data_IF_922800035243
#
_entry.id   IF_922800035243
#
_cell.length_a   1.000
_cell.length_b   1.000
_cell.length_c   1.000
_cell.angle_alpha   90.00
_cell.angle_beta   90.00
_cell.angle_gamma   90.00
#
_symmetry.space_group_name_H-M   'P 1'
#
loop_
_entity.id
_entity.type
_entity.pdbx_description
1 polymer ?
#
# COMPACT_ATOMS: atom_id res chain seq x y z
N UNK A 1 39.13 -4.43 0.56
CA UNK A 1 39.94 -4.64 -0.73
C UNK A 1 38.58 -4.55 -1.91
N UNK A 2 38.48 -3.75 -2.89
CA UNK A 2 37.05 -3.70 -3.65
C UNK A 2 36.34 -4.29 -4.51
N UNK A 3 34.91 -4.05 -4.26
CA UNK A 3 33.90 -3.37 -5.39
C UNK A 3 33.29 -4.65 -6.10
N UNK A 4 32.06 -5.45 -6.29
CA UNK A 4 31.35 -3.87 -7.12
C UNK A 4 29.57 -4.62 -6.53
N UNK A 5 28.83 -3.20 -6.40
CA UNK A 5 27.65 -3.38 -6.73
C UNK A 5 27.25 -3.12 -8.56
N UNK A 6 26.53 -4.03 -8.77
CA UNK A 6 25.94 -3.34 -10.05
C UNK A 6 24.40 -3.62 -9.73
N UNK A 7 23.20 -3.06 -10.48
CA UNK A 7 21.83 -2.60 -10.40
C UNK A 7 21.19 -3.88 -11.12
N UNK A 8 19.78 -3.64 -10.65
CA UNK A 8 18.98 -4.59 -11.25
C UNK A 8 18.28 -4.34 -12.71
N UNK A 9 17.62 -4.90 -13.69
CA UNK A 9 16.21 -4.91 -13.25
C UNK A 9 15.27 -6.41 -13.63
N UNK A 10 14.40 -5.95 -13.30
CA UNK A 10 12.91 -6.82 -13.61
C UNK A 10 13.59 -8.00 -14.40
N UNK A 11 12.84 -9.21 -14.08
CA UNK A 11 12.17 -10.14 -15.14
C UNK A 11 11.32 -11.28 -14.61
N UNK A 12 9.88 -11.33 -14.60
CA UNK A 12 9.20 -12.40 -13.92
C UNK A 12 9.55 -13.61 -14.76
N UNK A 13 9.90 -14.64 -14.44
CA UNK A 13 9.79 -15.54 -15.06
C UNK A 13 9.41 -17.07 -13.88
N UNK A 14 8.39 -17.49 -13.98
CA UNK A 14 7.34 -18.62 -13.42
C UNK A 14 8.62 -19.45 -14.94
N UNK A 15 9.11 -19.80 -13.77
CA UNK A 15 10.19 -21.53 -14.27
C UNK A 15 9.59 -22.51 -13.42
N UNK A 16 8.49 -23.42 -13.62
CA UNK A 16 8.58 -24.96 -13.34
C UNK A 16 9.50 -25.16 -14.13
N UNK A 17 10.84 -26.12 -13.31
CA UNK A 17 11.74 -27.33 -14.06
C UNK A 17 11.88 -28.42 -12.81
N UNK A 18 11.85 -29.35 -13.08
CA UNK A 18 12.10 -30.81 -12.59
C UNK A 18 13.72 -30.58 -12.91
N UNK A 19 14.25 -31.05 -12.10
CA UNK A 19 15.13 -32.02 -11.74
C UNK A 19 16.64 -31.58 -11.97
N UNK A 20 17.64 -31.41 -11.04
CA UNK A 20 18.76 -32.28 -10.90
C UNK A 20 20.31 -30.73 -11.47
N UNK A 21 21.03 -30.88 -10.34
CA UNK A 21 21.99 -31.05 -10.23
C UNK A 21 22.92 -29.18 -9.44
N UNK A 22 23.42 -29.03 -9.00
CA UNK A 22 24.92 -29.65 -8.46
C UNK A 22 24.75 -29.96 -6.96
N UNK A 23 25.28 -30.79 -6.44
CA UNK A 23 26.82 -31.42 -6.33
C UNK A 23 27.42 -30.76 -5.61
N UNK A 24 27.67 -31.42 -4.35
CA UNK A 24 28.74 -31.40 -2.93
C UNK A 24 29.59 -30.54 -2.51
N UNK A 25 28.61 -29.51 -2.05
CA UNK A 25 29.79 -28.99 -0.92
C UNK A 25 29.74 -29.42 0.81
N UNK A 26 30.87 -30.71 0.79
CA UNK A 26 31.16 -31.19 1.76
C UNK A 26 31.79 -30.00 3.25
N UNK A 27 30.62 -29.65 3.72
CA UNK A 27 31.20 -28.93 5.19
C UNK A 27 29.83 -29.65 6.06
N UNK A 28 30.70 -30.28 7.23
CA UNK A 28 29.73 -30.80 8.20
C UNK A 28 29.13 -29.38 8.81
N UNK A 29 27.85 -29.08 8.80
CA UNK A 29 27.14 -28.16 9.79
C UNK A 29 26.10 -29.31 10.11
N UNK A 30 25.99 -29.75 11.40
CA UNK A 30 24.64 -30.64 12.16
C UNK A 30 23.34 -29.84 11.56
N UNK A 31 22.85 -30.56 10.75
CA UNK A 31 21.09 -29.17 10.26
C UNK A 31 20.34 -29.62 11.71
N UNK A 32 20.41 -28.28 12.69
CA UNK A 32 19.02 -27.84 13.39
C UNK A 32 18.26 -27.71 12.31
N UNK A 33 16.99 -28.65 12.05
CA UNK A 33 15.99 -27.80 11.34
C UNK A 33 15.68 -26.73 11.49
N UNK A 34 16.19 -25.71 10.21
CA UNK A 34 16.46 -24.01 10.50
C UNK A 34 14.50 -23.66 10.30
N UNK A 35 14.61 -23.18 11.55
CA UNK A 35 13.22 -22.36 11.45
C UNK A 35 13.19 -20.91 10.61
N UNK A 36 12.49 -20.85 9.47
CA UNK A 36 12.61 -19.88 8.77
C UNK A 36 11.70 -18.99 9.14
N UNK A 37 11.89 -17.65 10.34
CA UNK A 37 11.53 -16.84 10.48
C UNK A 37 11.73 -15.04 9.75
N UNK A 38 10.62 -14.83 8.82
CA UNK A 38 10.93 -13.67 8.40
C UNK A 38 9.89 -12.70 8.70
N UNK A 39 9.77 -11.23 8.91
CA UNK A 39 11.41 -10.86 9.39
C UNK A 39 11.12 -11.36 11.12
N UNK A 40 12.82 -11.85 11.25
CA UNK A 40 13.44 -11.87 12.63
C UNK A 40 12.58 -11.34 13.70
N UNK A 41 11.82 -11.93 14.75
CA UNK A 41 10.77 -11.14 16.23
C UNK A 41 12.30 -10.16 16.49
N UNK A 42 11.81 -9.26 17.24
CA UNK A 42 12.89 -8.21 18.33
C UNK A 42 13.57 -9.58 19.67
N UNK A 43 12.77 -10.53 19.85
CA UNK A 43 12.66 -11.17 20.82
C UNK A 43 12.80 -12.76 20.44
N UNK A 44 14.01 -13.74 20.53
CA UNK A 44 13.33 -15.11 19.69
C UNK A 44 14.03 -16.27 21.35
N UNK A 45 13.47 -16.71 21.73
CA UNK A 45 13.58 -17.80 22.47
C UNK A 45 13.32 -19.42 21.69
N UNK A 46 13.97 -20.37 21.17
CA UNK A 46 13.90 -21.36 20.98
C UNK A 46 14.21 -22.47 21.86
N UNK A 47 13.28 -23.51 22.16
CA UNK A 47 13.76 -25.23 22.62
C UNK A 47 14.10 -26.23 21.69
N UNK A 48 14.45 -27.42 22.23
CA UNK A 48 14.96 -28.46 20.81
C UNK A 48 13.62 -29.20 21.24
N UNK A 49 12.39 -29.06 21.66
CA UNK A 49 10.96 -29.78 21.99
C UNK A 49 10.37 -29.40 20.62
N UNK A 50 9.83 -30.48 20.54
CA UNK A 50 9.40 -30.31 18.96
C UNK A 50 7.81 -30.70 19.13
N UNK A 51 6.87 -30.59 18.49
CA UNK A 51 5.43 -30.50 19.05
C UNK A 51 5.45 -30.43 17.46
N UNK A 52 3.98 -31.86 17.61
CA UNK A 52 3.66 -32.02 16.47
C UNK A 52 2.11 -31.32 16.44
N UNK A 53 1.63 -30.79 14.93
CA UNK A 53 0.00 -30.35 15.07
C UNK A 53 -0.78 -31.24 13.71
N UNK A 54 -1.86 -31.30 14.20
CA UNK A 54 -2.83 -32.20 13.51
C UNK A 54 -3.85 -31.41 12.46
N UNK A 55 -4.08 -31.41 11.13
CA UNK A 55 -5.24 -30.53 10.46
C UNK A 55 -6.15 -31.14 11.52
N UNK A 56 -6.71 -32.45 12.10
CA UNK A 56 -8.28 -32.36 12.06
C UNK A 56 -8.13 -32.34 13.71
N UNK A 57 -7.08 -32.13 14.83
CA UNK A 57 -7.57 -31.70 15.87
C UNK A 57 -6.39 -30.60 16.34
N UNK A 58 -5.71 -29.92 15.76
CA UNK A 58 -5.43 -28.26 15.72
C UNK A 58 -6.74 -27.26 15.40
N UNK A 59 -6.77 -26.43 16.46
CA UNK A 59 -7.75 -25.19 16.38
C UNK A 59 -6.96 -23.96 16.68
N UNK A 60 -7.43 -22.61 16.08
CA UNK A 60 -6.87 -21.40 16.50
C UNK A 60 -8.57 -21.17 16.68
N UNK A 61 -8.13 -20.39 18.48
CA UNK A 61 -9.33 -20.23 19.06
C UNK A 61 -9.08 -18.93 20.12
N UNK A 62 -10.10 -18.13 20.01
CA UNK A 62 -10.04 -17.16 20.98
C UNK A 62 -10.26 -17.07 22.51
N UNK A 63 -8.99 -17.10 23.02
CA UNK A 63 -9.06 -16.84 24.85
C UNK A 63 -10.25 -16.65 25.16
N UNK A 64 -10.69 -17.64 26.30
CA UNK A 64 -12.18 -16.86 26.87
C UNK A 64 -12.04 -15.70 27.97
N UNK A 65 -10.27 -14.93 27.90
CA UNK A 65 -10.42 -13.92 29.01
C UNK A 65 -10.08 -12.83 27.84
N UNK A 66 -10.13 -12.79 26.49
CA UNK A 66 -9.97 -12.24 25.15
C UNK A 66 -11.35 -10.78 25.59
N UNK A 67 -10.73 -9.80 25.31
CA UNK A 67 -11.79 -8.61 25.34
C UNK A 67 -12.32 -9.13 23.82
N UNK A 68 -11.62 -9.38 22.58
CA UNK A 68 -12.23 -9.48 21.44
C UNK A 68 -13.19 -10.93 21.44
N UNK A 69 -14.49 -10.23 21.10
CA UNK A 69 -15.92 -11.55 21.09
C UNK A 69 -15.68 -12.18 19.52
N UNK A 70 -16.79 -13.04 19.50
CA UNK A 70 -17.15 -13.79 18.46
C UNK A 70 -17.58 -12.67 17.48
N UNK A 71 -18.05 -11.58 17.55
CA UNK A 71 -18.05 -10.98 16.92
C UNK A 71 -17.11 -9.90 15.54
N UNK A 72 -15.61 -10.44 16.24
CA UNK A 72 -14.97 -10.11 15.77
C UNK A 72 -14.64 -10.32 14.56
N UNK A 73 -14.98 -10.46 13.81
CA UNK A 73 -14.73 -11.00 12.24
C UNK A 73 -13.64 -10.98 11.31
N UNK A 74 -12.79 -10.01 11.81
CA UNK A 74 -11.39 -9.43 11.30
C UNK A 74 -10.48 -11.24 11.88
N UNK A 75 -10.97 -11.36 13.39
CA UNK A 75 -9.93 -12.12 14.01
C UNK A 75 -10.54 -13.80 13.17
N UNK A 76 -11.43 -13.84 13.28
CA UNK A 76 -12.25 -15.26 12.38
C UNK A 76 -11.85 -15.62 10.91
N UNK A 77 -11.62 -14.85 10.67
CA UNK A 77 -11.51 -14.75 8.83
C UNK A 77 -10.12 -14.97 9.10
N UNK A 78 -8.94 -14.52 10.20
CA UNK A 78 -7.48 -14.82 10.19
C UNK A 78 -7.24 -15.75 10.53
N UNK A 79 -8.26 -16.40 11.79
CA UNK A 79 -8.27 -17.88 11.89
C UNK A 79 -8.16 -18.71 10.26
N UNK A 80 -9.22 -18.68 9.85
CA UNK A 80 -9.11 -19.63 8.85
C UNK A 80 -8.15 -19.44 8.03
N UNK A 81 -7.75 -18.27 7.48
CA UNK A 81 -6.61 -17.90 6.20
C UNK A 81 -4.94 -18.44 7.43
N UNK A 82 -4.92 -18.27 8.25
CA UNK A 82 -3.75 -19.21 8.94
C UNK A 82 -4.34 -20.46 9.18
N UNK A 83 -5.17 -21.10 9.28
CA UNK A 83 -5.42 -22.49 9.10
C UNK A 83 -4.92 -22.49 7.57
N UNK A 84 -5.30 -22.43 6.66
CA UNK A 84 -5.09 -22.80 5.42
C UNK A 84 -3.54 -23.20 5.19
N UNK A 85 -3.04 -21.62 5.61
CA UNK A 85 -1.42 -21.71 5.26
C UNK A 85 -0.90 -22.58 5.92
N UNK A 86 -1.00 -22.82 7.37
CA UNK A 86 -0.18 -24.00 8.13
C UNK A 86 -0.55 -25.27 7.32
N UNK A 87 -2.09 -26.14 7.09
CA UNK A 87 -2.62 -27.10 6.32
C UNK A 87 -2.81 -27.06 4.66
N UNK A 88 -3.23 -25.74 4.29
CA UNK A 88 -3.96 -26.13 2.98
C UNK A 88 -2.78 -26.60 1.52
N UNK A 89 -1.62 -26.72 1.88
CA UNK A 89 -0.53 -27.20 0.97
C UNK A 89 0.23 -28.64 1.42
N UNK A 90 -0.67 -29.37 1.83
CA UNK A 90 -0.26 -30.75 1.83
C UNK A 90 -0.35 -31.59 0.66
N UNK A 91 0.45 -31.20 0.40
CA UNK A 91 0.76 -32.15 -0.98
C UNK A 91 1.12 -34.15 -0.27
N UNK A 92 0.45 -34.70 -1.51
CA UNK A 92 0.33 -35.98 -0.57
C UNK A 92 1.59 -36.41 -0.37
N UNK A 93 1.63 -37.36 1.10
CA UNK A 93 2.83 -37.66 2.16
C UNK A 93 3.99 -38.22 0.91
N UNK A 94 5.43 -37.53 0.86
CA UNK A 94 6.27 -38.05 0.32
C UNK A 94 6.77 -38.50 1.72
N UNK A 95 7.83 -40.33 1.42
CA UNK A 95 7.83 -41.26 2.63
C UNK A 95 8.74 -40.30 3.20
N UNK A 96 8.81 -39.35 3.70
CA UNK A 96 9.28 -38.40 4.82
C UNK A 96 9.85 -39.41 6.07
N UNK A 97 11.20 -39.46 6.51
CA UNK A 97 11.24 -40.23 7.81
C UNK A 97 10.26 -39.87 8.83
N UNK A 98 9.75 -41.11 9.60
CA UNK A 98 9.29 -40.76 10.85
C UNK A 98 9.72 -39.20 11.68
N UNK A 99 9.55 -38.34 11.93
CA UNK A 99 9.77 -36.99 12.98
C UNK A 99 9.13 -37.66 14.28
N UNK A 100 10.03 -37.94 15.25
CA UNK A 100 9.74 -38.15 16.03
C UNK A 100 9.12 -36.51 17.01
N UNK A 101 7.96 -36.61 17.64
CA UNK A 101 7.78 -35.75 18.52
C UNK A 101 7.29 -36.11 19.76
N UNK A 102 7.55 -34.96 20.76
CA UNK A 102 7.31 -35.02 22.54
C UNK A 102 5.63 -34.89 22.76
N UNK A 103 4.84 -34.14 21.89
CA UNK A 103 3.66 -34.30 21.96
C UNK A 103 2.92 -33.27 21.13
N UNK A 104 1.76 -33.49 21.19
CA UNK A 104 0.63 -32.69 20.19
C UNK A 104 0.20 -31.12 20.97
N UNK A 105 0.11 -30.49 20.26
CA UNK A 105 -0.86 -29.32 20.20
C UNK A 105 -1.63 -29.14 19.49
N UNK A 106 -2.90 -28.95 20.47
CA UNK A 106 -4.23 -28.92 20.40
C UNK A 106 -4.49 -27.22 19.78
N UNK A 107 -4.67 -26.64 20.47
CA UNK A 107 -5.02 -24.94 20.45
C UNK A 107 -3.59 -24.20 20.35
N UNK A 108 -4.28 -22.77 19.69
CA UNK A 108 -3.42 -21.75 19.40
C UNK A 108 -4.78 -20.46 20.02
N UNK A 109 -4.68 -20.26 21.36
CA UNK A 109 -5.70 -19.36 21.89
C UNK A 109 -4.98 -17.85 21.60
N UNK A 110 -5.66 -17.08 21.00
CA UNK A 110 -5.51 -15.35 20.81
C UNK A 110 -6.13 -14.85 21.74
N UNK A 111 -5.23 -13.87 22.91
CA UNK A 111 -5.44 -13.28 23.96
C UNK A 111 -5.55 -11.71 23.45
N UNK A 112 -6.39 -10.99 23.13
CA UNK A 112 -6.40 -9.59 23.18
C UNK A 112 -6.75 -9.07 24.59
N UNK A 113 -5.73 -7.93 24.85
CA UNK A 113 -5.73 -7.68 26.29
C UNK A 113 -6.60 -6.15 26.59
N UNK A 114 -6.62 -5.71 25.46
CA UNK A 114 -7.47 -3.90 25.68
C UNK A 114 -8.87 -4.28 26.01
N UNK A 115 -9.35 -3.24 26.67
CA UNK A 115 -10.86 -3.47 26.58
C UNK A 115 -11.51 -2.83 25.40
N UNK A 116 -10.57 -2.23 24.59
CA UNK A 116 -11.17 -2.29 23.51
C UNK A 116 -10.33 -2.53 22.25
N UNK A 117 -10.86 -4.07 21.52
CA UNK A 117 -9.87 -4.54 20.56
C UNK A 117 -9.77 -4.27 19.39
N UNK A 118 -10.57 -3.07 19.38
CA UNK A 118 -10.46 -1.74 18.16
C UNK A 118 -11.19 -2.99 16.66
N UNK A 119 -11.88 -3.72 16.31
CA UNK A 119 -12.04 -5.04 15.70
C UNK A 119 -12.57 -4.10 14.53
N UNK A 120 -13.59 -3.34 14.53
CA UNK A 120 -14.11 -2.29 13.58
C UNK A 120 -13.16 -1.45 13.06
N UNK A 121 -12.51 -0.94 13.77
CA UNK A 121 -11.79 0.33 13.52
C UNK A 121 -10.69 0.94 12.38
N UNK A 122 -9.88 1.64 11.93
CA UNK A 122 -8.97 2.01 10.84
C UNK A 122 -7.92 2.13 12.10
N UNK A 123 -6.34 1.45 11.28
CA UNK A 123 -5.22 1.58 11.72
C UNK A 123 -4.95 2.96 11.69
N UNK A 124 -3.79 3.54 12.36
CA UNK A 124 -3.22 4.60 13.32
C UNK A 124 -1.62 4.44 13.11
N UNK A 125 -1.28 5.71 12.69
CA UNK A 125 0.50 5.53 13.10
C UNK A 125 0.56 5.14 14.57
N UNK A 126 -0.33 5.64 15.47
CA UNK A 126 -0.11 5.12 17.06
C UNK A 126 -0.90 4.14 17.04
N UNK A 127 -1.48 2.90 16.68
CA UNK A 127 -1.84 1.75 17.00
C UNK A 127 -0.65 0.70 16.90
N UNK A 128 -0.55 -0.01 18.57
CA UNK A 128 0.22 -0.55 19.18
C UNK A 128 0.36 -2.48 18.30
N UNK A 129 1.39 -2.87 17.28
CA UNK A 129 0.91 -4.04 16.55
C UNK A 129 2.02 -5.30 17.61
N UNK A 130 2.47 -4.98 18.91
CA UNK A 130 3.05 -5.85 19.28
C UNK A 130 2.20 -6.75 20.46
N UNK A 131 3.42 -8.25 19.40
CA UNK A 131 2.70 -9.63 20.67
C UNK A 131 4.04 -10.25 21.23
N UNK A 132 3.19 -11.17 22.15
CA UNK A 132 3.79 -12.75 22.34
C UNK A 132 3.72 -13.78 21.47
N UNK A 133 4.21 -14.88 21.50
CA UNK A 133 4.15 -16.05 20.96
C UNK A 133 4.41 -16.59 21.67
N UNK A 134 4.09 -17.90 22.56
CA UNK A 134 4.12 -19.02 23.57
C UNK A 134 3.83 -20.14 23.58
N UNK A 135 4.66 -21.02 23.10
CA UNK A 135 4.35 -22.32 22.41
C UNK A 135 5.07 -23.12 23.80
N UNK A 136 3.67 -23.58 24.12
CA UNK A 136 3.70 -24.79 25.27
C UNK A 136 2.88 -25.81 25.27
N UNK A 137 2.91 -26.61 26.17
CA UNK A 137 1.82 -27.79 26.20
C UNK A 137 1.01 -27.26 27.29
N UNK A 138 -0.67 -27.98 26.83
CA UNK A 138 -1.28 -28.23 25.95
C UNK A 138 -1.39 -27.52 24.76
N UNK A 139 -1.08 -25.97 24.77
CA UNK A 139 -1.67 -24.71 23.83
C UNK A 139 -0.64 -23.78 23.69
N UNK A 140 -0.77 -23.44 22.60
CA UNK A 140 0.02 -22.06 22.34
C UNK A 140 -0.75 -20.65 22.71
N UNK A 141 -0.06 -20.11 23.25
CA UNK A 141 -0.46 -18.99 23.46
C UNK A 141 -0.05 -17.44 22.53
N UNK A 142 -1.10 -16.46 21.88
CA UNK A 142 -0.73 -15.98 21.67
C UNK A 142 -1.21 -14.21 22.52
N UNK A 143 -0.66 -13.62 23.01
CA UNK A 143 -0.94 -12.13 23.64
C UNK A 143 -0.39 -10.95 22.84
N UNK A 144 -2.07 -9.91 22.45
CA UNK A 144 -1.63 -8.77 21.88
C UNK A 144 -2.08 -7.75 22.69
N UNK A 145 -2.23 -6.28 22.66
CA UNK A 145 -2.89 -5.65 23.02
C UNK A 145 -4.24 -5.43 22.43
N UNK A 146 -4.15 -5.63 21.17
CA UNK A 146 -5.08 -5.00 20.24
C UNK A 146 -4.85 -5.54 18.84
N UNK A 147 -6.42 -5.91 17.91
CA UNK A 147 -6.24 -6.93 16.71
C UNK A 147 -5.36 -5.94 16.00
N UNK A 148 -4.34 -6.52 15.15
CA UNK A 148 -3.48 -6.25 13.99
C UNK A 148 -4.22 -5.99 12.90
N UNK A 149 -3.44 -4.53 12.67
CA UNK A 149 -3.35 -4.13 11.18
C UNK A 149 -3.38 -4.99 9.80
N UNK A 150 -1.97 -5.71 10.37
CA UNK A 150 -1.75 -6.54 9.63
C UNK A 150 -2.70 -7.94 9.15
N UNK A 151 -3.57 -7.88 9.47
CA UNK A 151 -4.78 -8.86 9.23
C UNK A 151 -6.09 -8.23 8.38
N UNK A 152 -5.85 -6.75 7.89
CA UNK A 152 -6.93 -6.32 7.39
C UNK A 152 -6.06 -6.01 6.18
N UNK A 153 -4.99 -5.80 5.84
CA UNK A 153 -4.76 -5.85 4.36
C UNK A 153 -4.87 -6.88 3.70
N UNK A 154 -4.79 -7.87 4.76
CA UNK A 154 -5.72 -8.93 3.52
C UNK A 154 -6.92 -9.37 3.73
N UNK A 155 -7.83 -8.67 4.52
CA UNK A 155 -8.98 -8.42 4.70
C UNK A 155 -9.38 -7.56 3.89
N UNK A 156 -8.61 -6.28 3.11
CA UNK A 156 -9.50 -4.89 2.13
C UNK A 156 -9.50 -5.39 1.16
N UNK A 157 -10.86 -6.29 1.20
CA UNK A 157 -11.69 -6.95 -0.01
C UNK A 157 -12.97 -6.70 0.60
N UNK A 158 -13.58 -5.68 1.25
CA UNK A 158 -14.43 -5.36 1.53
C UNK A 158 -15.67 -5.36 0.75
N UNK A 159 -16.92 -6.08 1.41
CA UNK A 159 -18.48 -6.46 1.53
C UNK A 159 -19.06 -5.42 0.28
N UNK A 160 -18.34 -4.86 -1.16
CA UNK A 160 -19.62 -4.24 -1.99
C UNK A 160 -19.25 -4.96 -3.49
N UNK A 161 -18.56 -6.34 -3.66
CA UNK A 161 -18.10 -7.36 -4.54
C UNK A 161 -17.07 -6.36 -5.91
N UNK A 162 -16.93 -5.48 -5.58
CA UNK A 162 -15.87 -4.53 -6.22
C UNK A 162 -14.73 -5.16 -5.95
N UNK A 163 -14.18 -6.31 -6.51
CA UNK A 163 -13.03 -6.74 -7.04
C UNK A 163 -11.66 -5.81 -6.23
N UNK A 164 -10.52 -7.17 -5.45
CA UNK A 164 -9.88 -6.97 -5.34
C UNK A 164 -8.77 -7.19 -6.36
N UNK A 165 -8.64 -6.20 -7.48
CA UNK A 165 -8.01 -6.56 -8.55
C UNK A 165 -6.07 -7.31 -8.23
N UNK A 166 -5.89 -7.57 -7.32
CA UNK A 166 -4.28 -7.68 -7.02
C UNK A 166 -4.03 -8.38 -5.37
N UNK A 167 -5.00 -9.86 -5.32
CA UNK A 167 -4.85 -10.45 -3.96
C UNK A 167 -3.55 -10.83 -3.30
N UNK A 168 -3.07 -11.52 -4.68
CA UNK A 168 -1.66 -11.78 -3.73
C UNK A 168 -0.77 -10.61 -3.74
N UNK A 169 -0.91 -9.50 -4.18
CA UNK A 169 0.14 -8.21 -3.32
C UNK A 169 -0.45 -8.10 -1.85
N UNK A 170 -1.13 -7.98 -1.36
CA UNK A 170 -1.37 -7.16 -0.08
C UNK A 170 -1.50 -9.03 0.86
N UNK A 171 -1.69 -10.09 0.47
CA UNK A 171 -1.14 -11.05 0.44
C UNK A 171 0.28 -10.78 1.07
N UNK A 172 1.17 -10.96 -0.22
CA UNK A 172 2.66 -10.67 0.03
C UNK A 172 3.30 -9.86 1.11
N UNK A 173 1.85 -8.40 1.04
CA UNK A 173 2.29 -7.80 2.45
C UNK A 173 2.31 -8.02 3.68
N UNK A 174 0.81 -8.63 4.12
CA UNK A 174 0.55 -9.50 5.17
C UNK A 174 1.43 -10.83 5.48
N UNK A 175 2.16 -10.88 4.50
CA UNK A 175 3.49 -12.09 5.09
C UNK A 175 4.63 -11.60 5.85
N UNK A 176 4.71 -10.72 4.64
CA UNK A 176 6.41 -9.40 5.50
C UNK A 176 6.37 -8.34 6.24
N UNK A 177 5.03 -8.19 6.95
CA UNK A 177 4.73 -7.45 8.18
C UNK A 177 4.75 -5.80 7.53
N UNK A 178 4.29 -5.79 6.42
CA UNK A 178 3.84 -4.33 6.24
C UNK A 178 2.62 -4.15 6.21
N UNK A 179 1.87 -2.49 7.00
CA UNK A 179 0.89 -2.23 7.16
C UNK A 179 0.71 -0.84 6.48
N UNK A 180 1.38 -0.44 5.58
CA UNK A 180 1.03 0.68 4.89
C UNK A 180 1.05 0.35 3.29
N UNK A 181 0.03 0.89 3.11
CA UNK A 181 -0.03 0.74 0.92
C UNK A 181 -0.17 2.02 0.23
N UNK A 182 0.98 2.62 0.14
CA UNK A 182 0.96 4.15 -0.32
C UNK A 182 0.61 3.63 -2.06
N UNK A 183 -0.45 3.82 -2.22
CA UNK A 183 -1.68 3.86 -3.45
C UNK A 183 -1.22 5.19 -4.31
N UNK A 184 -0.21 5.35 -4.98
CA UNK A 184 0.07 6.43 -5.97
C UNK A 184 -0.83 6.27 -7.38
N UNK A 185 -2.21 6.83 -7.24
CA UNK A 185 -3.41 6.54 -7.80
C UNK A 185 -3.69 7.16 -9.25
N UNK A 186 -2.75 8.40 -9.39
CA UNK A 186 -2.92 8.99 -10.73
C UNK A 186 -1.57 9.75 -10.79
N UNK A 187 -1.04 10.03 -12.11
CA UNK A 187 0.02 10.74 -12.79
C UNK A 187 0.00 11.40 -14.13
N UNK A 188 0.47 11.80 -14.70
CA UNK A 188 0.89 12.34 -16.01
C UNK A 188 0.03 11.92 -16.62
N UNK A 189 0.31 10.08 -16.70
CA UNK A 189 0.22 9.98 -17.87
C UNK A 189 -1.53 9.71 -17.78
N UNK A 190 -2.29 8.84 -16.77
CA UNK A 190 -3.24 8.22 -16.39
C UNK A 190 -4.20 9.03 -15.39
N UNK A 191 -5.71 9.39 -15.23
CA UNK A 191 -6.69 9.30 -14.40
C UNK A 191 -7.51 8.25 -14.09
N UNK A 192 -6.97 7.23 -13.26
CA UNK A 192 -8.00 5.65 -13.51
C UNK A 192 -9.16 6.02 -11.97
N UNK A 193 -8.53 6.85 -10.97
CA UNK A 193 -9.54 7.18 -10.41
C UNK A 193 -11.34 8.09 -10.60
N UNK A 194 -12.31 7.27 -10.13
CA UNK A 194 -13.23 7.80 -10.36
C UNK A 194 -14.24 8.74 -9.64
N UNK A 195 -14.03 10.03 -9.47
CA UNK A 195 -14.51 10.71 -9.09
C UNK A 195 -15.84 11.35 -9.01
N UNK A 196 -16.53 11.28 -7.82
CA UNK A 196 -18.35 11.97 -7.87
C UNK A 196 -18.37 13.09 -8.10
N UNK A 197 -17.79 13.86 -7.34
CA UNK A 197 -17.30 15.63 -8.02
C UNK A 197 -17.00 16.15 -9.63
N UNK A 198 -15.93 14.96 -9.66
CA UNK A 198 -15.70 15.60 -11.28
C UNK A 198 -15.72 13.59 -12.14
N UNK A 199 -16.15 13.46 -12.54
CA UNK A 199 -16.81 11.86 -13.22
C UNK A 199 -15.51 12.24 -14.62
N UNK A 200 -15.59 13.58 -15.59
CA UNK A 200 -15.06 13.70 -16.31
C UNK A 200 -13.08 12.92 -16.51
N UNK A 201 -12.62 13.16 -14.85
CA UNK A 201 -11.32 13.34 -14.61
C UNK A 201 -10.85 11.59 -15.40
N UNK A 202 -11.91 10.54 -14.63
CA UNK A 202 -11.46 9.23 -15.45
C UNK A 202 -12.25 9.00 -16.78
N UNK A 203 -13.21 9.65 -17.03
CA UNK A 203 -13.50 9.02 -18.64
C UNK A 203 -13.00 9.58 -19.77
N UNK A 204 -11.90 11.08 -19.38
CA UNK A 204 -11.29 11.46 -20.23
C UNK A 204 -9.54 11.30 -19.96
N UNK A 205 -9.55 10.98 -18.99
CA UNK A 205 -7.80 10.71 -18.28
C UNK A 205 -7.55 8.86 -17.53
N UNK A 206 -8.88 8.34 -18.26
CA UNK A 206 -8.41 6.90 -17.65
C UNK A 206 -7.86 5.99 -19.69
N UNK A 207 -6.95 5.38 -19.28
CA UNK A 207 -6.73 4.57 -20.28
C UNK A 207 -8.29 3.86 -20.81
N UNK A 208 -8.53 4.19 -21.89
CA UNK A 208 -9.76 3.38 -22.47
C UNK A 208 -10.54 2.11 -22.11
N UNK A 209 -11.58 2.31 -21.99
CA UNK A 209 -11.70 0.97 -20.99
C UNK A 209 -12.30 -0.42 -21.60
N UNK A 210 -11.30 -0.72 -22.74
CA UNK A 210 -11.33 -2.00 -23.88
C UNK A 210 -9.77 -2.21 -24.31
N UNK A 211 -8.82 -1.48 -24.71
CA UNK A 211 -7.40 -1.98 -24.99
C UNK A 211 -6.63 -0.84 -25.77
N UNK A 212 -5.96 -0.34 -24.93
CA UNK A 212 -4.21 0.57 -24.80
C UNK A 212 -4.09 0.56 -25.99
N UNK A 213 -4.85 1.52 -26.83
CA UNK A 213 -4.25 2.39 -28.28
C UNK A 213 -4.75 4.10 -28.12
N UNK A 214 -4.23 4.94 -28.66
CA UNK A 214 -4.29 6.18 -28.52
C UNK A 214 -4.53 6.90 -29.93
N UNK A 215 -5.69 6.83 -30.50
CA UNK A 215 -6.31 8.02 -31.84
C UNK A 215 -5.74 9.05 -31.51
N UNK A 216 -5.97 9.69 -33.00
CA UNK A 216 -5.79 11.49 -33.30
C UNK A 216 -6.71 11.60 -31.96
N UNK A 217 -8.02 11.45 -32.59
CA UNK A 217 -9.47 12.15 -31.89
C UNK A 217 -9.34 11.81 -30.21
N UNK A 218 -8.51 10.72 -29.44
CA UNK A 218 -8.10 10.99 -28.34
C UNK A 218 -7.04 11.92 -27.64
N UNK A 219 -6.22 12.08 -28.48
CA UNK A 219 -5.38 13.06 -28.30
C UNK A 219 -5.81 14.45 -28.13
N UNK A 220 -6.74 14.77 -29.64
CA UNK A 220 -7.61 16.30 -29.15
C UNK A 220 -8.45 15.76 -28.33
N UNK A 221 -9.23 15.11 -27.18
CA UNK A 221 -9.75 14.83 -26.09
C UNK A 221 -8.97 15.17 -24.74
N UNK A 222 -7.37 14.42 -24.78
CA UNK A 222 -6.59 15.16 -23.39
C UNK A 222 -6.53 16.52 -23.73
N UNK A 223 -6.40 17.40 -25.32
CA UNK A 223 -6.34 18.44 -25.13
C UNK A 223 -7.56 19.23 -24.50
N UNK A 224 -8.51 18.86 -24.71
CA UNK A 224 -10.09 19.20 -24.67
C UNK A 224 -10.36 18.79 -22.95
N UNK A 225 -9.33 18.06 -22.47
CA UNK A 225 -9.41 17.57 -20.48
C UNK A 225 -8.48 18.61 -19.97
N UNK A 226 -7.22 18.96 -20.56
CA UNK A 226 -6.71 20.26 -20.16
C UNK A 226 -7.77 21.74 -20.25
N UNK A 227 -9.05 21.42 -20.52
CA UNK A 227 -9.64 22.31 -20.42
C UNK A 227 -10.54 22.38 -19.30
N UNK A 228 -10.51 21.23 -18.15
CA UNK A 228 -11.14 22.07 -17.02
C UNK A 228 -10.63 22.83 -16.85
N UNK A 229 -11.54 24.08 -16.50
CA UNK A 229 -11.14 25.27 -17.49
C UNK A 229 -10.02 25.96 -15.71
N UNK A 230 -9.02 26.40 -16.76
CA UNK A 230 -7.87 26.54 -16.02
C UNK A 230 -7.90 26.30 -14.56
N UNK A 231 -6.93 25.36 -14.98
CA UNK A 231 -6.28 24.05 -13.49
C UNK A 231 -5.13 24.05 -14.13
N UNK A 232 -5.16 23.38 -15.23
CA UNK A 232 -3.49 23.59 -15.99
C UNK A 232 -2.86 24.55 -16.54
N UNK A 233 -1.54 24.78 -15.71
CA UNK A 233 -0.95 26.14 -16.90
C UNK A 233 -0.22 26.05 -18.26
N UNK A 234 -0.83 27.23 -19.09
CA UNK A 234 -0.70 26.79 -20.54
C UNK A 234 0.38 27.48 -21.02
N UNK A 235 1.64 26.67 -21.50
CA UNK A 235 2.94 26.99 -21.98
C UNK A 235 3.26 27.92 -22.79
N UNK A 236 4.39 28.96 -22.83
CA UNK A 236 4.38 29.44 -23.94
C UNK A 236 5.63 29.05 -24.99
N UNK A 237 5.57 29.83 -26.09
CA UNK A 237 7.10 29.77 -26.84
C UNK A 237 7.10 31.07 -27.03
N UNK A 238 7.64 31.65 -26.80
CA UNK A 238 7.92 33.39 -26.83
C UNK A 238 6.70 33.92 -26.78
N UNK A 239 6.08 34.57 -27.65
CA UNK A 239 4.47 35.53 -27.53
C UNK A 239 3.40 34.58 -27.53
N UNK A 240 3.04 33.40 -27.70
CA UNK A 240 1.98 32.90 -28.27
C UNK A 240 1.92 31.18 -27.32
N UNK A 241 1.00 30.87 -26.77
CA UNK A 241 0.64 29.80 -26.42
C UNK A 241 0.90 28.70 -26.97
N UNK A 242 1.96 27.58 -26.57
CA UNK A 242 2.82 26.38 -27.67
C UNK A 242 1.83 25.64 -27.92
N UNK A 243 0.61 25.24 -26.86
CA UNK A 243 -0.56 24.23 -27.03
C UNK A 243 -0.54 22.97 -25.78
N UNK A 244 0.90 23.34 -25.35
CA UNK A 244 1.06 22.40 -24.43
C UNK A 244 0.70 23.02 -23.10
N UNK A 245 0.66 21.97 -21.73
CA UNK A 245 0.35 22.59 -20.58
C UNK A 245 1.41 22.07 -19.59
N UNK A 246 1.33 22.35 -18.52
CA UNK A 246 2.92 22.34 -17.51
C UNK A 246 2.14 22.32 -15.87
N UNK A 247 2.45 22.41 -15.02
CA UNK A 247 2.17 22.09 -14.15
C UNK A 247 0.83 23.02 -13.00
N UNK A 248 -0.25 22.42 -12.31
CA UNK A 248 -0.88 23.54 -11.98
C UNK A 248 -0.72 24.64 -11.74
N UNK A 249 -2.17 25.72 -12.14
CA UNK A 249 -1.97 26.84 -12.20
C UNK A 249 -1.88 27.39 -10.69
N UNK A 250 -0.83 28.04 -9.89
CA UNK A 250 -1.40 28.52 -8.84
C UNK A 250 -1.65 29.29 -8.70
N UNK A 251 -1.29 30.70 -9.60
CA UNK A 251 -2.30 31.73 -9.41
C UNK A 251 -3.69 32.06 -9.70
N UNK A 252 -4.52 30.66 -10.33
CA UNK A 252 -5.99 30.73 -10.20
C UNK A 252 -6.71 30.56 -9.17
N UNK A 253 -7.51 31.08 -8.58
CA UNK A 253 -8.55 30.50 -7.37
C UNK A 253 -9.21 29.11 -7.85
N UNK A 254 -9.87 29.11 -9.08
CA UNK A 254 -10.49 28.03 -9.65
C UNK A 254 -9.53 26.59 -8.94
N UNK A 255 -8.23 26.88 -9.62
CA UNK A 255 -7.05 25.47 -8.79
C UNK A 255 -7.59 24.98 -7.50
N UNK A 256 -7.51 26.14 -6.69
CA UNK A 256 -8.02 25.77 -5.32
C UNK A 256 -9.17 25.39 -4.66
N UNK A 257 -10.24 25.92 -5.45
CA UNK A 257 -11.42 25.13 -5.61
C UNK A 257 -11.57 23.97 -6.20
N UNK A 258 -10.80 23.85 -6.61
CA UNK A 258 -10.91 22.18 -7.11
C UNK A 258 -10.26 21.15 -6.15
N UNK A 259 -9.22 21.89 -5.89
CA UNK A 259 -8.52 20.73 -4.92
C UNK A 259 -9.13 20.65 -3.41
N UNK A 260 -9.91 21.91 -2.94
CA UNK A 260 -10.51 21.71 -1.76
C UNK A 260 -11.72 20.79 -2.23
N UNK A 261 -12.79 20.73 -3.10
CA UNK A 261 -13.35 19.99 -3.06
C UNK A 261 -13.23 18.63 -3.73
N UNK A 262 -12.37 18.34 -4.31
CA UNK A 262 -11.21 17.43 -4.97
C UNK A 262 -10.84 16.28 -3.32
N UNK A 263 -10.10 17.24 -2.61
CA UNK A 263 -9.67 16.61 -1.23
C UNK A 263 -10.12 16.22 -0.34
N UNK A 264 -11.80 16.70 -0.32
CA UNK A 264 -13.29 16.80 0.33
C UNK A 264 -13.26 15.67 0.08
N UNK A 265 -13.69 15.22 -1.54
CA UNK A 265 -14.28 13.74 -1.41
C UNK A 265 -13.02 12.83 -1.25
N UNK A 266 -11.73 12.77 -1.85
CA UNK A 266 -10.87 11.92 -1.08
C UNK A 266 -10.72 11.57 0.16
N UNK A 267 -10.76 12.33 0.98
CA UNK A 267 -10.99 12.95 2.69
C UNK A 267 -12.49 11.63 3.11
N UNK A 268 -13.49 11.86 2.28
CA UNK A 268 -15.00 10.89 2.69
C UNK A 268 -14.02 9.41 2.09
N UNK A 269 -13.72 9.38 0.96
CA UNK A 269 -13.36 7.84 0.34
C UNK A 269 -12.66 6.83 1.22
N UNK A 270 -11.39 7.73 1.83
CA UNK A 270 -10.22 7.09 2.11
C UNK A 270 -10.00 7.36 3.67
N UNK A 271 -10.26 6.44 4.52
CA UNK A 271 -10.20 7.02 5.75
C UNK A 271 -9.11 6.62 6.76
N UNK A 272 -8.00 6.87 6.27
CA UNK A 272 -6.73 6.85 6.84
C UNK A 272 -6.52 8.58 7.43
N UNK A 273 -5.57 8.88 8.17
CA UNK A 273 -5.48 9.79 8.78
C UNK A 273 -4.54 10.54 7.90
N UNK A 274 -3.81 10.22 6.78
CA UNK A 274 -3.16 11.17 5.83
C UNK A 274 -3.00 10.97 4.41
N UNK A 275 -3.25 12.08 3.69
CA UNK A 275 -3.47 11.93 2.20
C UNK A 275 -1.73 12.49 2.20
N UNK A 276 -1.16 11.56 0.86
CA UNK A 276 -0.03 12.49 0.18
C UNK A 276 -0.41 13.09 -0.79
N UNK A 277 0.14 14.46 -0.77
CA UNK A 277 0.09 15.15 -1.84
C UNK A 277 1.07 15.35 -2.74
N UNK A 278 2.14 14.80 -2.70
CA UNK A 278 3.09 14.53 -3.98
C UNK A 278 3.66 16.02 -3.56
N UNK A 279 4.43 16.11 -4.42
CA UNK A 279 5.00 17.57 -4.85
C UNK A 279 6.93 17.27 -5.21
N UNK A 280 6.66 16.07 -5.86
CA UNK A 280 7.90 16.11 -6.61
C UNK A 280 7.99 16.52 -7.81
N UNK A 281 9.53 16.60 -8.33
CA UNK A 281 9.80 16.86 -9.65
C UNK A 281 9.43 17.39 -10.85
N UNK A 282 8.80 18.86 -10.18
CA UNK A 282 8.27 20.17 -10.54
C UNK A 282 9.09 20.87 -11.40
N UNK A 283 8.35 21.10 -12.64
CA UNK A 283 8.95 21.25 -13.74
C UNK A 283 8.73 22.84 -14.14
N UNK A 284 9.69 24.18 -13.72
CA UNK A 284 9.48 25.41 -13.70
C UNK A 284 9.05 26.51 -15.03
N UNK A 285 10.37 25.09 -16.05
CA UNK A 285 10.10 25.76 -17.35
C UNK A 285 8.61 26.66 -18.11
N UNK A 286 7.51 25.79 -18.00
CA UNK A 286 6.45 26.04 -18.27
C UNK A 286 6.02 27.40 -17.21
N UNK A 287 6.08 27.40 -16.17
CA UNK A 287 5.08 28.53 -15.09
C UNK A 287 6.76 29.64 -15.46
N UNK A 288 8.12 29.21 -15.92
CA UNK A 288 8.82 30.64 -16.21
C UNK A 288 8.30 30.96 -17.64
N UNK A 289 7.34 30.45 -18.55
CA UNK A 289 7.22 30.68 -19.84
C UNK A 289 5.89 31.57 -20.07
N UNK A 290 5.12 31.85 -19.07
CA UNK A 290 3.92 31.91 -18.53
C UNK A 290 4.06 33.64 -18.09
N UNK A 291 3.48 34.20 -18.89
CA UNK A 291 3.67 35.83 -18.82
C UNK A 291 2.44 36.47 -17.29
N UNK A 292 1.91 35.79 -17.19
CA UNK A 292 1.10 35.90 -16.02
C UNK A 292 1.26 35.40 -14.57
N UNK A 293 1.93 34.40 -14.93
CA UNK A 293 3.09 33.84 -13.78
C UNK A 293 3.93 35.22 -13.52
N UNK A 294 4.41 34.94 -14.41
CA UNK A 294 5.92 36.41 -14.34
C UNK A 294 4.72 37.37 -13.64
N UNK A 295 4.15 37.94 -14.07
CA UNK A 295 3.60 39.09 -13.13
C UNK A 295 3.16 38.91 -11.93
N UNK A 296 2.61 37.41 -11.67
CA UNK A 296 2.38 37.43 -10.27
C UNK A 296 3.94 36.90 -9.17
N UNK A 297 5.05 36.51 -9.97
CA UNK A 297 6.39 36.69 -9.61
C UNK A 297 6.43 37.85 -9.00
N UNK A 298 6.54 38.59 -9.43
CA UNK A 298 6.76 40.07 -9.70
C UNK A 298 5.84 41.19 -8.42
N UNK A 299 4.66 40.10 -8.44
CA UNK A 299 3.47 40.94 -7.62
C UNK A 299 4.28 40.25 -5.74
N UNK A 300 4.15 39.79 -5.80
CA UNK A 300 4.82 38.49 -4.46
C UNK A 300 5.95 39.02 -4.32
N UNK A 301 7.08 39.52 -5.27
CA UNK A 301 8.46 39.60 -4.78
C UNK A 301 9.03 38.50 -5.04
N UNK A 302 8.68 37.47 -5.38
CA UNK A 302 9.72 35.99 -5.60
C UNK A 302 10.57 36.09 -6.72
N UNK A 303 10.86 36.89 -7.52
CA UNK A 303 11.73 37.24 -8.09
C UNK A 303 11.97 36.11 -9.63
N UNK A 304 13.11 35.42 -9.26
CA UNK A 304 13.34 34.40 -10.99
C UNK A 304 12.89 33.39 -9.49
N UNK A 305 12.59 32.80 -8.31
CA UNK A 305 12.57 32.05 -7.70
C UNK A 305 11.34 30.96 -7.76
N UNK A 306 11.42 30.20 -8.88
CA UNK A 306 9.86 29.30 -8.87
C UNK A 306 9.30 28.37 -7.75
N UNK A 307 10.29 28.05 -6.99
CA UNK A 307 9.96 27.39 -6.06
C UNK A 307 9.96 27.79 -4.69
N UNK A 308 10.05 29.02 -4.72
CA UNK A 308 8.62 29.97 -3.56
C UNK A 308 7.24 29.91 -4.65
N UNK A 309 7.07 29.78 -5.23
CA UNK A 309 6.00 29.58 -6.03
C UNK A 309 4.99 28.31 -5.76
N UNK A 310 5.81 27.19 -5.84
CA UNK A 310 5.66 25.88 -5.50
C UNK A 310 5.58 25.94 -3.95
N UNK A 311 5.99 26.41 -3.22
CA UNK A 311 6.07 26.63 -1.57
C UNK A 311 4.97 27.42 -1.02
N UNK A 312 4.58 28.58 -2.18
CA UNK A 312 3.37 28.92 -2.28
C UNK A 312 2.18 28.40 -2.35
N UNK A 313 2.07 27.44 -3.56
CA UNK A 313 0.80 26.92 -3.61
C UNK A 313 0.44 25.63 -2.90
N UNK A 314 1.67 25.01 -2.24
CA UNK A 314 1.71 23.76 -1.31
C UNK A 314 0.90 24.23 0.30
N UNK A 315 1.37 25.84 0.54
CA UNK A 315 1.16 26.20 1.91
C UNK A 315 -0.75 26.74 1.46
N UNK A 316 -0.79 27.42 0.60
CA UNK A 316 -2.36 27.86 -0.10
C UNK A 316 -3.44 27.17 -0.39
N UNK A 317 -2.93 25.96 -0.47
CA UNK A 317 -3.64 24.24 -0.61
C UNK A 317 -4.83 24.58 0.41
N UNK A 318 -4.41 25.09 1.73
CA UNK A 318 -5.09 24.95 2.75
C UNK A 318 -5.85 26.49 3.06
N UNK A 319 -5.82 27.53 1.98
CA UNK A 319 -6.36 28.66 2.44
C UNK A 319 -6.30 29.74 1.66
N UNK A 320 -6.85 30.90 1.19
CA UNK A 320 -6.70 31.96 0.45
C UNK A 320 -5.58 32.53 0.41
N UNK A 321 -4.67 33.17 0.05
CA UNK A 321 -3.94 33.94 -0.88
C UNK A 321 -3.78 33.78 -2.01
N UNK A 322 -4.19 34.34 -2.67
CA UNK A 322 -4.18 34.28 -4.40
C UNK A 322 -3.20 36.02 -4.67
N UNK A 323 -2.42 35.41 -5.45
CA UNK A 323 -1.95 37.00 -6.86
C UNK A 323 -3.78 37.52 -6.93
N UNK A 324 -4.01 38.21 -6.51
CA UNK A 324 -4.91 39.04 -7.22
C UNK A 324 -3.96 39.44 -8.76
N UNK A 325 -4.68 39.49 -9.82
CA UNK A 325 -4.71 39.63 -10.87
C UNK A 325 -5.73 40.55 -11.51
#
# INVERSE_FOLDING_TARGET
MYCLVKSAPLFLAVAVCNGWLFGDFVGKQKELDEIALWPLPQKFQSSAIAFQLSPTRFQIVQAKQSSAGPSCSMLENAFRRYFEYIFGDLKKPEKSRKKVYDSDLVELQVWVTSADPECDGFPSLQTDESYELSVDEPSMTLITRFVWKKLRLANSCDINGNMCKDPPRFEAMAMNKFNVFHWHIVDDHLFPYMSRTFPELSQKGAYHPFTHVYTPSDVKMVIEFARIKDLLTPCYSGSSPSGTFGPVNPILNSSYDFMTQFFKEISTVFPDAYIHLGGDEVDFSCWESNPDIQKCMVQQGFGTDYSKLESFYIQSAGGTTTCKI
#
